data_IF_444125142149
#
_entry.id   IF_444125142149
#
_cell.length_a   1.000
_cell.length_b   1.000
_cell.length_c   1.000
_cell.angle_alpha   90.00
_cell.angle_beta   90.00
_cell.angle_gamma   90.00
#
_symmetry.space_group_name_H-M   'P 1'
#
loop_
_entity.id
_entity.type
_entity.pdbx_description
1 polymer ?
#
# COMPACT_ATOMS: atom_id res chain seq x y z
N UNK A 1 -23.02 6.04 2.51
CA UNK A 1 -22.49 5.39 1.65
C UNK A 1 -22.43 5.56 0.65
N UNK A 2 -21.53 6.35 -0.07
CA UNK A 2 -21.22 6.65 -1.21
C UNK A 2 -20.98 5.56 -2.86
N UNK A 3 -21.04 5.14 -3.41
CA UNK A 3 -20.79 3.98 -4.46
C UNK A 3 -20.66 4.24 -5.69
N UNK A 4 -19.30 4.13 -6.05
CA UNK A 4 -18.77 3.76 -7.41
C UNK A 4 -18.48 2.52 -8.16
N UNK A 5 -18.84 2.75 -9.49
CA UNK A 5 -18.32 1.30 -10.38
C UNK A 5 -17.90 1.51 -11.53
N UNK A 6 -16.92 0.80 -11.91
CA UNK A 6 -16.08 0.93 -13.07
C UNK A 6 -16.54 0.45 -14.24
N UNK A 7 -17.21 -0.44 -14.33
CA UNK A 7 -17.97 -0.41 -15.69
C UNK A 7 -18.84 -0.05 -15.71
N UNK A 8 -19.47 1.59 -14.93
CA UNK A 8 -20.53 2.58 -15.42
C UNK A 8 -19.44 3.42 -15.55
N UNK A 9 -18.56 3.78 -14.68
CA UNK A 9 -18.02 4.96 -14.94
C UNK A 9 -16.52 4.82 -14.67
N UNK A 10 -15.42 5.84 -15.99
CA UNK A 10 -14.04 5.47 -15.87
C UNK A 10 -12.99 5.84 -14.66
N UNK A 11 -12.08 5.32 -14.75
CA UNK A 11 -11.49 5.34 -13.05
C UNK A 11 -10.67 7.27 -13.22
N UNK A 12 -10.83 7.63 -14.46
CA UNK A 12 -10.80 9.83 -14.12
C UNK A 12 -11.57 9.55 -13.52
N UNK A 13 -13.01 9.73 -13.80
CA UNK A 13 -14.04 10.03 -12.96
C UNK A 13 -14.09 9.72 -11.86
N UNK A 14 -13.94 8.54 -11.46
CA UNK A 14 -13.84 7.82 -10.31
C UNK A 14 -12.65 8.91 -9.11
N UNK A 15 -11.49 8.70 -9.74
CA UNK A 15 -10.57 9.22 -8.87
C UNK A 15 -10.67 10.79 -8.53
N UNK A 16 -11.20 11.63 -9.56
CA UNK A 16 -12.01 12.95 -9.43
C UNK A 16 -13.12 13.01 -8.40
N UNK A 17 -14.01 12.03 -8.43
CA UNK A 17 -15.03 12.02 -7.38
C UNK A 17 -14.22 12.03 -5.52
N UNK A 18 -13.13 11.18 -5.74
CA UNK A 18 -12.67 10.51 -4.50
C UNK A 18 -11.68 12.22 -3.79
N UNK A 19 -11.35 12.72 -5.04
CA UNK A 19 -10.26 13.98 -4.44
C UNK A 19 -11.09 14.84 -4.42
N UNK A 20 -12.08 14.91 -4.73
CA UNK A 20 -12.79 16.40 -4.36
C UNK A 20 -14.30 16.18 -3.55
N UNK A 21 -14.13 14.89 -2.51
CA UNK A 21 -14.87 14.63 -1.66
C UNK A 21 -14.76 15.26 -0.20
N UNK A 22 -15.83 15.59 0.22
CA UNK A 22 -15.69 16.04 1.08
C UNK A 22 -15.29 15.29 2.68
N UNK A 23 -14.74 15.73 3.74
CA UNK A 23 -13.87 14.76 5.09
C UNK A 23 -15.08 14.32 5.44
N UNK A 24 -15.05 13.26 5.46
CA UNK A 24 -16.02 12.23 6.71
C UNK A 24 -16.87 11.26 6.06
N UNK A 25 -16.70 11.52 4.61
CA UNK A 25 -17.15 10.21 3.31
C UNK A 25 -16.79 9.44 3.16
N UNK A 26 -17.63 8.44 3.26
CA UNK A 26 -17.89 6.99 3.37
C UNK A 26 -17.90 6.31 2.08
N UNK A 27 -16.63 5.76 0.71
CA UNK A 27 -17.17 5.51 -0.19
C UNK A 27 -16.96 3.76 -1.09
N UNK A 28 -17.67 3.59 -1.55
CA UNK A 28 -17.55 1.91 -1.86
C UNK A 28 -17.05 1.79 -3.39
N UNK A 29 -16.08 1.28 -4.05
CA UNK A 29 -15.72 1.05 -5.06
C UNK A 29 -15.82 -0.54 -5.47
N UNK A 30 -17.01 -0.68 -6.79
CA UNK A 30 -17.25 -2.04 -7.08
C UNK A 30 -16.88 -1.99 -8.32
N UNK A 31 -15.94 -3.52 -8.67
CA UNK A 31 -15.73 -4.05 -10.15
C UNK A 31 -14.14 -3.17 -10.64
N UNK A 32 -13.42 -3.22 -9.62
CA UNK A 32 -12.14 -2.29 -9.61
C UNK A 32 -11.39 -3.32 -11.12
N UNK A 33 -11.91 -4.67 -11.84
CA UNK A 33 -11.30 -5.26 -12.61
C UNK A 33 -9.32 -4.63 -12.90
N UNK A 34 -8.63 -5.20 -11.64
CA UNK A 34 -7.37 -4.97 -11.82
C UNK A 34 -6.71 -3.36 -11.91
N UNK A 35 -7.73 -2.44 -12.41
CA UNK A 35 -7.78 -1.14 -12.53
C UNK A 35 -6.02 -0.35 -12.18
N UNK A 36 -5.58 0.38 -12.48
CA UNK A 36 -4.20 1.15 -12.48
C UNK A 36 -4.64 2.02 -11.44
N UNK A 37 -3.76 2.51 -10.55
CA UNK A 37 -3.99 4.36 -10.07
C UNK A 37 -5.16 4.34 -9.51
N UNK A 38 -5.94 3.10 -8.84
CA UNK A 38 -7.01 3.58 -8.20
C UNK A 38 -6.98 4.11 -6.84
N UNK A 39 -8.03 4.98 -6.66
CA UNK A 39 -7.89 5.66 -5.08
C UNK A 39 -6.43 6.41 -4.78
N UNK A 40 -5.72 7.28 -5.77
CA UNK A 40 -4.35 8.04 -5.64
C UNK A 40 -4.66 9.45 -5.18
N UNK A 41 -3.48 9.75 -4.78
CA UNK A 41 -3.68 11.41 -4.67
C UNK A 41 -4.65 12.22 -3.18
N UNK A 42 -5.18 11.35 -2.84
CA UNK A 42 -6.15 11.51 -2.04
C UNK A 42 -5.72 12.52 -0.33
N UNK A 43 -5.37 13.72 -0.07
CA UNK A 43 -5.80 14.54 0.52
C UNK A 43 -7.00 14.92 1.23
N UNK A 44 -7.59 14.48 1.28
CA UNK A 44 -9.22 14.49 2.53
C UNK A 44 -9.37 13.09 3.06
N UNK A 45 -9.58 13.49 4.58
CA UNK A 45 -10.23 12.56 5.21
C UNK A 45 -11.21 11.50 5.25
N UNK A 46 -11.22 11.30 4.43
CA UNK A 46 -12.63 10.01 3.77
C UNK A 46 -12.43 8.84 4.23
N UNK A 47 -13.29 7.58 3.74
CA UNK A 47 -12.83 6.29 3.64
C UNK A 47 -13.46 5.70 2.68
N UNK A 48 -12.04 4.96 2.01
CA UNK A 48 -12.73 4.15 0.45
C UNK A 48 -12.61 2.82 0.96
N UNK A 49 -13.61 1.88 0.82
CA UNK A 49 -13.66 0.87 0.37
C UNK A 49 -14.09 -0.14 -0.97
N UNK A 50 -12.71 -0.36 -1.46
CA UNK A 50 -12.28 -1.51 -2.50
C UNK A 50 -13.18 -2.83 -2.80
N UNK A 51 -14.12 -3.38 -3.37
CA UNK A 51 -14.33 -4.45 -3.35
C UNK A 51 -13.51 -5.32 -4.78
N UNK A 52 -13.02 -6.35 -4.31
CA UNK A 52 -11.50 -7.19 -5.87
C UNK A 52 -10.32 -6.26 -5.66
N UNK A 53 -9.62 -6.50 -6.50
CA UNK A 53 -8.23 -6.80 -6.74
C UNK A 53 -7.69 -5.66 -7.46
N UNK A 54 -7.39 -4.41 -7.09
CA UNK A 54 -6.13 -3.34 -8.01
C UNK A 54 -5.11 -3.48 -8.86
N UNK A 55 -5.17 -3.09 -9.78
CA UNK A 55 -3.59 -3.08 -10.33
C UNK A 55 -2.66 -2.17 -9.66
N UNK A 56 -1.80 -1.44 -10.68
CA UNK A 56 -0.77 -0.99 -10.09
C UNK A 56 -0.63 0.59 -9.47
N UNK A 57 0.01 1.45 -8.50
CA UNK A 57 -0.33 2.19 -7.96
C UNK A 57 -1.30 2.50 -6.86
N UNK A 58 -2.12 1.79 -6.88
CA UNK A 58 -3.54 2.05 -5.57
C UNK A 58 -3.02 2.69 -4.72
N UNK A 59 -3.83 3.64 -4.53
CA UNK A 59 -3.37 4.26 -2.95
C UNK A 59 -2.48 4.35 -2.53
N UNK A 60 -1.38 5.24 -4.12
CA UNK A 60 0.21 5.95 -4.09
C UNK A 60 -0.54 7.60 -4.38
N UNK A 61 0.35 8.31 -3.29
CA UNK A 61 0.43 9.05 -2.74
C UNK A 61 -0.61 9.64 -1.48
N UNK A 62 -1.47 8.72 -0.93
CA UNK A 62 -2.24 9.38 -0.70
C UNK A 62 -1.91 10.25 0.68
N UNK A 63 -2.68 11.25 1.16
CA UNK A 63 -2.25 11.93 2.78
C UNK A 63 -3.13 11.93 3.82
N UNK A 64 -4.51 11.62 3.59
CA UNK A 64 -5.60 11.75 4.52
C UNK A 64 -6.41 10.58 4.60
N UNK A 65 -6.29 9.68 3.72
CA UNK A 65 -7.74 8.94 3.47
C UNK A 65 -7.14 7.81 4.21
N UNK A 66 -8.54 6.83 4.87
CA UNK A 66 -8.85 5.49 4.83
C UNK A 66 -9.13 4.52 3.71
N UNK A 67 -8.23 3.74 3.29
CA UNK A 67 -8.43 2.86 2.04
C UNK A 67 -8.34 1.63 2.74
N UNK A 68 -9.30 1.01 2.30
CA UNK A 68 -9.43 -0.83 2.78
C UNK A 68 -9.59 -1.52 1.25
N UNK A 69 -9.08 -2.66 0.61
CA UNK A 69 -9.09 -2.97 -0.27
C UNK A 69 -9.46 -4.83 0.16
N UNK A 70 -10.29 -5.48 -0.27
CA UNK A 70 -10.55 -6.59 -0.10
C UNK A 70 -9.90 -7.52 -0.83
N UNK A 71 -9.44 -7.33 -1.87
CA UNK A 71 -8.74 -8.23 -2.89
C UNK A 71 -7.18 -8.06 -2.84
N UNK A 72 -6.54 -8.56 -3.52
CA UNK A 72 -4.97 -8.03 -3.85
C UNK A 72 -4.42 -6.95 -4.60
N UNK A 73 -2.99 -6.32 -4.19
CA UNK A 73 -2.72 -4.86 -4.95
C UNK A 73 -1.81 -5.09 -6.44
N UNK A 74 -1.63 -4.46 -6.99
CA UNK A 74 -0.86 -4.53 -7.73
C UNK A 74 0.84 -4.14 -7.93
N UNK A 75 1.77 -3.45 -8.37
CA UNK A 75 2.97 -3.40 -8.01
C UNK A 75 2.87 -1.55 -7.65
N UNK A 76 3.35 -1.10 -6.42
CA UNK A 76 3.68 0.03 -6.07
C UNK A 76 2.06 0.48 -5.30
N UNK A 77 1.97 -0.51 -4.76
CA UNK A 77 0.72 -0.46 -3.60
C UNK A 77 1.17 1.23 -2.66
N UNK A 78 0.39 2.26 -2.37
CA UNK A 78 0.58 3.02 -1.34
C UNK A 78 2.55 3.77 -1.53
N UNK A 79 2.21 3.55 -2.61
CA UNK A 79 3.63 4.44 -3.65
C UNK A 79 3.73 5.94 -3.30
N UNK A 80 4.84 6.54 -2.48
CA UNK A 80 5.34 8.03 -2.22
C UNK A 80 3.75 8.16 -1.35
N UNK A 81 3.29 7.39 -0.31
CA UNK A 81 2.13 8.01 0.84
C UNK A 81 2.12 8.68 1.59
N UNK A 82 2.59 9.65 2.28
CA UNK A 82 2.45 10.84 2.52
C UNK A 82 1.98 10.81 4.08
N UNK A 83 0.83 9.97 4.36
CA UNK A 83 0.21 9.71 5.65
C UNK A 83 -1.13 9.10 5.20
N UNK A 84 -2.02 8.97 6.71
CA UNK A 84 -3.15 7.90 6.54
C UNK A 84 -2.87 6.55 6.99
N UNK A 85 -4.14 5.74 5.94
CA UNK A 85 -3.82 4.46 6.13
C UNK A 85 -4.31 3.38 4.77
N UNK A 86 -3.94 2.20 4.42
CA UNK A 86 -4.16 1.07 3.46
C UNK A 86 -4.29 0.06 4.04
N UNK A 87 -4.69 -0.64 4.10
CA UNK A 87 -5.09 -2.05 4.66
C UNK A 87 -5.64 -3.40 2.68
N UNK A 88 -4.74 -3.88 3.11
CA UNK A 88 -4.66 -4.57 1.86
C UNK A 88 -5.16 -6.15 2.43
N UNK A 89 -6.63 -6.78 2.20
CA UNK A 89 -6.90 -8.02 2.93
C UNK A 89 -6.11 -9.52 1.86
N UNK A 90 -5.59 -8.92 0.46
CA UNK A 90 -4.93 -9.91 -0.12
C UNK A 90 -3.63 -9.71 0.00
N UNK A 91 -2.82 -10.13 -1.19
CA UNK A 91 -1.44 -10.09 -1.48
C UNK A 91 -1.28 -8.79 -1.74
N UNK A 92 0.17 -8.27 -1.34
CA UNK A 92 0.50 -7.12 -2.52
C UNK A 92 1.89 -7.70 -3.66
N UNK A 93 1.77 -6.97 -5.02
CA UNK A 93 2.61 -7.01 -5.88
C UNK A 93 4.28 -6.21 -5.19
N UNK A 94 4.92 -6.37 -6.02
CA UNK A 94 6.43 -6.18 -5.89
C UNK A 94 6.06 -4.06 -4.88
N UNK A 95 6.97 -3.55 -4.49
CA UNK A 95 7.27 -2.15 -4.10
C UNK A 95 6.22 -1.72 -3.58
N UNK A 96 5.58 -2.48 -2.43
CA UNK A 96 4.61 -1.99 -1.91
C UNK A 96 5.22 -1.33 -0.46
N UNK A 97 4.80 0.05 -0.86
CA UNK A 97 4.71 0.75 0.02
C UNK A 97 6.31 1.59 0.22
N UNK A 98 6.83 1.73 -1.54
CA UNK A 98 7.90 2.38 -1.47
C UNK A 98 7.94 3.45 -1.94
N UNK A 99 9.46 4.81 -1.25
CA UNK A 99 8.92 5.49 -1.19
C UNK A 99 8.37 6.59 -0.03
N UNK A 100 7.31 5.95 0.82
CA UNK A 100 6.38 6.29 1.48
C UNK A 100 6.83 7.18 2.63
N UNK A 101 6.60 8.54 3.09
CA UNK A 101 7.11 9.21 3.80
C UNK A 101 6.08 9.31 5.40
N UNK A 102 5.12 8.42 5.83
CA UNK A 102 4.32 8.51 6.26
C UNK A 102 2.82 7.51 6.33
N UNK A 103 2.56 7.33 7.62
CA UNK A 103 1.30 6.66 7.72
C UNK A 103 1.61 5.14 7.79
N UNK A 104 0.62 4.42 7.16
CA UNK A 104 0.38 2.96 7.92
C UNK A 104 -0.25 2.03 6.50
N UNK A 105 0.63 0.95 6.10
CA UNK A 105 0.30 -0.13 5.03
C UNK A 105 0.17 -1.27 5.87
N UNK A 106 -1.01 -1.66 5.92
CA UNK A 106 -1.22 -3.25 6.27
C UNK A 106 -1.67 -4.37 5.14
N UNK A 107 -0.65 -5.20 5.22
CA UNK A 107 -1.10 -6.52 4.38
C UNK A 107 -1.29 -7.47 4.88
N UNK A 108 -2.35 -8.33 4.68
CA UNK A 108 -2.85 -9.59 5.32
C UNK A 108 -2.13 -10.63 4.43
N UNK A 109 -2.01 -10.48 3.70
CA UNK A 109 -1.12 -11.40 2.87
C UNK A 109 0.44 -11.43 3.00
N UNK A 110 0.81 -11.88 1.83
CA UNK A 110 2.35 -11.48 1.58
C UNK A 110 2.40 -10.50 0.55
N UNK A 111 3.81 -9.71 0.67
CA UNK A 111 4.35 -8.69 -0.26
C UNK A 111 5.46 -9.24 -1.15
N UNK A 112 5.17 -9.00 -2.58
CA UNK A 112 6.27 -9.33 -3.23
C UNK A 112 7.97 -8.76 -2.83
N UNK A 113 8.78 -8.72 -3.72
CA UNK A 113 10.06 -8.11 -3.78
C UNK A 113 9.67 -7.00 -3.36
N UNK A 114 10.83 -6.03 -2.80
CA UNK A 114 11.35 -4.51 -2.96
C UNK A 114 10.34 -4.69 -2.06
N UNK A 115 9.54 -5.25 -0.83
CA UNK A 115 8.85 -4.31 -0.35
C UNK A 115 9.22 -2.86 0.84
N UNK A 116 8.44 -1.78 0.72
CA UNK A 116 9.52 -0.93 1.44
C UNK A 116 10.76 -0.49 1.17
N UNK A 117 11.24 -0.10 -0.43
CA UNK A 117 12.68 -0.22 -0.98
C UNK A 117 12.20 1.58 -0.86
N UNK A 118 13.52 1.84 -0.64
CA UNK A 118 13.67 3.51 -0.44
C UNK A 118 12.32 4.21 0.71
N UNK A 119 11.85 3.70 1.67
CA UNK A 119 10.73 4.14 2.50
C UNK A 119 11.61 5.29 3.01
N UNK A 120 10.55 6.04 3.60
CA UNK A 120 11.13 7.41 4.17
C UNK A 120 9.96 8.18 5.44
N UNK A 121 9.72 7.04 6.15
CA UNK A 121 8.91 7.39 7.54
C UNK A 121 7.25 6.45 7.43
N UNK A 122 6.91 5.99 6.54
CA UNK A 122 5.82 4.99 6.42
C UNK A 122 6.36 3.66 7.33
N UNK A 123 5.17 3.44 8.05
CA UNK A 123 4.66 1.95 8.66
C UNK A 123 4.32 1.15 7.86
N UNK A 124 5.23 -0.61 7.65
CA UNK A 124 4.60 -1.09 6.58
C UNK A 124 4.03 -2.51 7.89
N UNK A 125 3.16 -2.87 7.84
CA UNK A 125 2.93 -4.21 8.39
C UNK A 125 2.61 -5.46 7.50
N UNK A 126 3.39 -6.06 7.25
CA UNK A 126 2.90 -7.79 6.47
C UNK A 126 2.90 -8.99 7.41
N UNK A 127 1.57 -9.46 7.35
CA UNK A 127 1.22 -10.36 7.95
C UNK A 127 1.65 -11.73 7.60
N UNK A 128 1.90 -12.14 6.07
CA UNK A 128 2.63 -13.21 5.69
C UNK A 128 4.39 -12.90 5.39
N UNK A 129 4.55 -13.66 3.80
CA UNK A 129 6.32 -13.58 3.71
C UNK A 129 6.22 -11.65 2.94
N UNK A 130 7.67 -11.67 2.70
CA UNK A 130 8.10 -10.47 1.81
C UNK A 130 9.28 -11.23 1.30
N UNK A 131 9.45 -11.01 0.06
CA UNK A 131 10.32 -11.24 -1.39
C UNK A 131 11.55 -10.47 -0.66
N UNK A 132 12.30 -10.96 -1.99
CA UNK A 132 14.17 -10.33 -2.10
C UNK A 132 14.14 -8.93 -1.80
N UNK A 133 15.10 -8.65 -1.41
CA UNK A 133 15.49 -7.45 -1.87
C UNK A 133 14.62 -6.01 -0.88
N UNK A 134 13.78 -6.65 -0.31
CA UNK A 134 13.10 -5.77 0.95
C UNK A 134 13.56 -4.82 1.51
N UNK A 135 13.02 -3.54 2.19
CA UNK A 135 13.66 -2.71 2.59
C UNK A 135 14.88 -2.11 1.86
N UNK A 136 15.33 -2.36 1.11
CA UNK A 136 16.28 -1.57 -0.15
C UNK A 136 16.53 -0.08 0.03
N UNK A 137 17.67 0.41 -0.02
CA UNK A 137 17.51 2.11 0.33
C UNK A 137 16.71 2.35 1.59
N UNK A 138 15.78 1.42 2.59
CA UNK A 138 14.72 1.88 3.35
C UNK A 138 15.85 3.31 4.24
N UNK A 139 15.01 4.24 4.67
CA UNK A 139 16.14 5.81 5.31
C UNK A 139 14.94 5.76 6.64
N UNK A 140 14.08 5.66 6.64
CA UNK A 140 13.20 5.89 8.02
C UNK A 140 11.76 5.15 7.91
N UNK A 141 11.43 5.02 9.34
CA UNK A 141 9.90 4.59 8.98
C UNK A 141 10.12 2.92 9.72
N UNK A 142 9.03 2.00 9.98
CA UNK A 142 9.19 0.31 10.38
C UNK A 142 8.70 -0.72 9.77
N UNK A 143 9.34 -1.21 9.40
CA UNK A 143 8.90 -2.37 8.71
C UNK A 143 9.06 -3.86 9.20
N UNK A 144 7.14 -4.55 9.74
CA UNK A 144 6.72 -5.96 10.53
C UNK A 144 6.99 -6.33 9.49
N UNK A 145 7.28 -7.72 9.72
CA UNK A 145 7.14 -8.97 8.92
C UNK A 145 6.69 -10.35 9.96
N UNK A 146 5.45 -10.51 9.81
CA UNK A 146 4.96 -11.85 10.56
C UNK A 146 5.52 -13.04 10.48
N UNK A 147 5.71 -13.62 8.82
CA UNK A 147 6.04 -14.39 8.19
C UNK A 147 7.64 -14.32 8.02
N UNK A 148 8.14 -15.33 6.64
CA UNK A 148 9.38 -15.07 6.51
C UNK A 148 9.61 -14.12 5.72
N UNK A 149 11.37 -14.19 5.26
CA UNK A 149 12.08 -12.75 4.70
C UNK A 149 12.66 -13.43 3.59
N UNK A 150 12.72 -13.36 2.33
CA UNK A 150 13.83 -13.39 0.89
C UNK A 150 14.87 -12.45 1.41
N UNK A 151 16.15 -13.32 0.46
CA UNK A 151 17.12 -12.42 0.25
C UNK A 151 17.56 -11.02 0.34
N UNK A 152 18.65 -10.65 0.52
CA UNK A 152 18.90 -9.48 0.97
C UNK A 152 18.41 -8.31 1.84
N UNK A 153 17.93 -9.04 2.57
CA UNK A 153 16.61 -7.81 3.56
C UNK A 153 17.51 -6.45 4.09
N UNK A 154 16.77 -5.36 3.56
CA UNK A 154 17.38 -4.05 4.42
C UNK A 154 19.00 -3.98 3.93
N UNK A 155 19.36 -4.06 2.37
CA UNK A 155 20.17 -4.10 1.84
C UNK A 155 20.63 -2.23 1.90
N UNK A 156 21.55 -1.95 1.86
CA UNK A 156 22.00 -0.32 2.30
C UNK A 156 20.90 1.02 3.01
N UNK A 157 20.34 -0.06 4.45
CA UNK A 157 19.33 0.63 5.13
C UNK A 157 20.00 1.89 5.67
N UNK A 158 19.44 2.75 6.28
CA UNK A 158 19.93 3.75 7.24
C UNK A 158 19.14 3.45 8.83
N UNK A 159 17.98 4.45 8.75
CA UNK A 159 17.47 4.42 10.39
C UNK A 159 16.06 3.58 10.29
N UNK A 160 15.86 3.41 8.94
CA UNK A 160 14.48 1.94 8.95
C UNK A 160 14.68 1.04 9.92
N UNK A 161 13.32 0.92 10.61
CA UNK A 161 13.97 -0.20 11.63
C UNK A 161 13.08 -1.27 11.14
N UNK A 162 13.98 -2.74 11.09
CA UNK A 162 12.56 -3.67 10.73
C UNK A 162 12.62 -4.66 11.84
N UNK A 163 11.37 -5.68 11.95
CA UNK A 163 10.87 -6.51 12.78
C UNK A 163 10.64 -7.56 11.55
N UNK A 164 11.40 -9.12 12.49
CA UNK A 164 10.81 -10.06 11.71
C UNK A 164 10.49 -11.03 13.05
N UNK A 165 9.02 -12.18 12.81
CA UNK A 165 9.03 -12.93 13.56
C UNK A 165 9.82 -14.26 13.01
N UNK A 166 9.16 -14.69 11.42
CA UNK A 166 9.99 -15.63 10.83
C UNK A 166 11.45 -15.83 10.73
N UNK A 167 12.25 -16.26 9.48
CA UNK A 167 13.07 -16.51 9.26
C UNK A 167 13.40 -15.57 8.28
N UNK A 168 14.66 -15.05 8.31
CA UNK A 168 15.48 -14.18 7.48
C UNK A 168 16.33 -15.04 6.82
N UNK A 169 16.26 -15.25 5.31
CA UNK A 169 17.60 -15.68 4.43
C UNK A 169 18.44 -15.27 4.69
N UNK A 170 18.84 -14.16 4.07
CA UNK A 170 19.90 -13.45 4.34
C UNK A 170 19.73 -11.50 4.32
N UNK A 171 20.84 -11.06 4.97
CA UNK A 171 21.00 -9.67 5.13
C UNK A 171 21.36 -8.80 4.16
N UNK A 172 21.21 -7.56 3.63
CA UNK A 172 21.78 -6.98 3.10
C UNK A 172 23.07 -6.29 3.53
#
# INVERSE_FOLDING_TARGET
MNKLDLEKITLRELNTKLQMSRSTETWLISNPKGAHALAVGLDCSIKVKIEGSTGYYCAGMNKKAFIEVSGSVGPGAAENMMSGKLIVHGNASQYAGATGHGGTLLIKGNASSRCGISMKGIDIVVKGDIGHMSAFMAQSGKLIVCGDVGDSLGDSIYEAQIFVRGSVKSLG
#
